data_IF_516410866238
#
_entry.id   IF_516410866238
#
_cell.length_a   1.000
_cell.length_b   1.000
_cell.length_c   1.000
_cell.angle_alpha   90.00
_cell.angle_beta   90.00
_cell.angle_gamma   90.00
#
_symmetry.space_group_name_H-M   'P 1'
#
loop_
_entity.id
_entity.type
_entity.pdbx_description
1 polymer ?
#
# COMPACT_ATOMS: atom_id res chain seq x y z
N UNK A 1 9.00 0.10 4.91
CA UNK A 1 7.74 -0.55 5.14
C UNK A 1 6.74 -1.38 4.00
N UNK A 2 6.79 -1.08 2.99
CA UNK A 2 6.07 -1.81 2.22
C UNK A 2 6.38 -3.42 1.79
N UNK A 3 8.03 -3.94 1.87
CA UNK A 3 8.93 -4.76 1.61
C UNK A 3 8.13 -5.38 3.17
N UNK A 4 8.03 -5.29 4.24
CA UNK A 4 7.86 -6.09 5.46
C UNK A 4 6.60 -6.44 5.31
N UNK A 5 5.83 -5.04 5.17
CA UNK A 5 4.29 -5.62 5.00
C UNK A 5 3.74 -6.41 4.10
N UNK A 6 4.09 -6.04 2.86
CA UNK A 6 3.67 -7.33 1.97
C UNK A 6 4.16 -9.04 2.19
N UNK A 7 5.25 -9.18 2.56
CA UNK A 7 6.34 -10.33 3.19
C UNK A 7 5.11 -11.03 4.49
N UNK A 8 5.16 -10.21 5.17
CA UNK A 8 4.77 -10.95 6.13
C UNK A 8 2.98 -10.80 6.52
N UNK A 9 2.51 -10.40 5.77
CA UNK A 9 0.90 -10.49 5.20
C UNK A 9 0.82 -11.63 4.22
N UNK A 10 1.66 -11.99 3.58
CA UNK A 10 1.86 -13.00 2.31
C UNK A 10 2.08 -14.70 3.66
N UNK A 11 3.15 -14.49 4.37
CA UNK A 11 3.34 -15.54 4.84
C UNK A 11 2.47 -15.73 6.47
N UNK A 12 1.26 -14.79 6.09
CA UNK A 12 0.10 -14.93 7.45
C UNK A 12 -1.10 -15.12 6.25
N UNK A 13 -0.59 -15.94 5.15
CA UNK A 13 -2.00 -16.40 4.14
C UNK A 13 -2.79 -15.79 3.23
N UNK A 14 -2.16 -14.25 3.38
CA UNK A 14 -3.03 -13.40 2.73
C UNK A 14 -2.20 -13.24 1.41
N UNK A 15 -3.87 -12.83 0.45
CA UNK A 15 -3.24 -12.53 -0.90
C UNK A 15 -3.16 -11.32 -1.32
N UNK A 16 -1.62 -11.54 -1.90
CA UNK A 16 -0.71 -9.84 -1.93
C UNK A 16 -0.39 -9.28 -2.93
N UNK A 17 -0.95 -8.32 -3.96
CA UNK A 17 -0.11 -7.76 -4.80
C UNK A 17 0.78 -6.87 -4.46
N UNK A 18 1.73 -6.26 -5.27
CA UNK A 18 2.46 -4.62 -4.76
C UNK A 18 2.40 -4.16 -6.18
N UNK A 19 1.80 -3.11 -5.80
CA UNK A 19 1.44 -1.78 -6.71
C UNK A 19 2.84 -0.53 -6.77
N UNK A 20 3.25 -0.73 -7.89
CA UNK A 20 4.59 -0.31 -8.11
C UNK A 20 4.20 0.50 -9.79
N UNK A 21 4.87 1.73 -9.53
CA UNK A 21 4.92 2.09 -10.90
C UNK A 21 6.03 1.57 -12.09
N UNK A 22 5.54 1.21 -13.16
CA UNK A 22 6.38 0.65 -14.43
C UNK A 22 7.89 0.48 -13.92
N UNK A 23 8.34 2.30 -14.29
CA UNK A 23 9.36 2.42 -14.21
C UNK A 23 10.70 1.95 -13.00
N UNK A 24 9.42 1.27 -11.71
CA UNK A 24 10.33 1.69 -9.74
C UNK A 24 10.95 0.44 -10.52
N UNK A 25 12.49 0.65 -10.14
CA UNK A 25 13.72 -0.03 -9.52
C UNK A 25 13.85 -1.24 -8.51
N UNK A 26 12.61 -1.10 -7.71
CA UNK A 26 11.84 -2.32 -6.57
C UNK A 26 10.98 -3.22 -6.94
N UNK A 27 10.82 -3.79 -8.35
CA UNK A 27 9.69 -4.40 -8.87
C UNK A 27 10.38 -5.58 -9.29
N UNK A 28 11.59 -5.41 -9.95
CA UNK A 28 12.54 -6.70 -10.29
C UNK A 28 12.64 -7.72 -7.87
N UNK A 29 12.94 -6.19 -7.69
CA UNK A 29 13.39 -6.92 -6.09
C UNK A 29 11.96 -7.50 -5.44
N UNK A 30 10.93 -6.89 -6.07
CA UNK A 30 9.34 -7.67 -5.27
C UNK A 30 8.72 -8.79 -5.84
N UNK A 31 8.86 -9.31 -7.17
CA UNK A 31 9.22 -10.11 -7.74
C UNK A 31 10.12 -11.24 -7.84
N UNK A 32 11.14 -11.05 -7.68
CA UNK A 32 12.21 -11.94 -6.83
C UNK A 32 11.87 -12.82 -5.70
N UNK A 33 10.87 -11.73 -4.60
CA UNK A 33 10.59 -12.83 -3.69
C UNK A 33 9.59 -13.31 -4.01
N UNK A 34 8.39 -13.33 -4.44
CA UNK A 34 7.50 -13.97 -5.31
C UNK A 34 6.16 -13.14 -5.40
N UNK A 35 6.66 -12.08 -5.11
CA UNK A 35 5.05 -11.28 -4.82
C UNK A 35 5.01 -11.12 -6.48
N UNK A 36 3.73 -10.84 -6.98
CA UNK A 36 3.28 -10.39 -7.88
C UNK A 36 2.92 -8.82 -7.96
N UNK A 37 3.29 -8.06 -9.23
CA UNK A 37 3.71 -6.63 -8.72
C UNK A 37 2.76 -5.95 -10.33
N UNK A 38 2.14 -5.24 -10.25
CA UNK A 38 0.99 -4.79 -11.00
C UNK A 38 1.00 -3.10 -10.96
N UNK A 39 0.80 -2.62 -12.34
CA UNK A 39 0.49 -0.67 -12.09
C UNK A 39 0.14 -0.66 -10.55
N UNK A 40 -0.15 0.67 -9.65
CA UNK A 40 -0.78 1.10 -8.49
C UNK A 40 -2.85 1.05 -9.28
N UNK A 41 -3.18 1.43 -9.94
CA UNK A 41 -4.25 1.64 -10.71
C UNK A 41 -4.85 -0.05 -10.78
N UNK A 42 -4.07 -0.80 -11.53
CA UNK A 42 -4.14 -2.35 -11.55
C UNK A 42 -4.05 -2.65 -9.91
N UNK A 43 -3.44 -2.64 -8.86
CA UNK A 43 -3.44 -3.44 -8.08
C UNK A 43 -4.45 -2.93 -6.89
N UNK A 44 -4.96 -1.74 -7.03
CA UNK A 44 -6.31 -1.69 -6.71
C UNK A 44 -7.33 -1.54 -6.79
N UNK A 45 -7.87 -1.72 -8.42
CA UNK A 45 -8.80 -3.22 -8.87
C UNK A 45 -9.07 -4.24 -8.28
N UNK A 46 -7.47 -4.74 -8.30
CA UNK A 46 -7.63 -6.10 -7.73
C UNK A 46 -7.54 -6.36 -6.11
N UNK A 47 -7.81 -4.99 -5.45
CA UNK A 47 -7.64 -5.10 -4.09
C UNK A 47 -8.87 -4.40 -3.37
N UNK A 48 -9.16 -5.54 -2.24
CA UNK A 48 -10.46 -4.49 -1.54
C UNK A 48 -9.64 -4.05 -0.03
N UNK A 49 -8.31 -4.56 -0.04
CA UNK A 49 -7.75 -3.64 1.22
C UNK A 49 -6.39 -2.86 0.75
N UNK A 50 -6.21 -1.49 0.37
CA UNK A 50 -5.28 -0.97 0.12
C UNK A 50 -4.06 -0.37 0.79
N UNK A 51 -2.90 -0.94 0.92
CA UNK A 51 -2.23 -0.19 2.18
C UNK A 51 -1.08 0.70 1.15
N UNK A 52 -1.12 1.81 1.83
CA UNK A 52 -0.49 2.88 0.61
C UNK A 52 0.59 3.33 2.07
N UNK A 53 2.17 3.06 1.14
CA UNK A 53 3.37 2.54 2.18
C UNK A 53 4.15 3.63 1.10
N UNK A 54 3.70 4.97 0.59
CA UNK A 54 4.63 5.34 -0.51
C UNK A 54 5.14 6.58 0.69
N UNK A 55 6.27 7.19 -0.14
CA UNK A 55 6.75 8.04 0.79
C UNK A 55 5.47 9.51 0.78
N UNK A 56 5.23 9.81 1.69
CA UNK A 56 4.78 10.55 2.45
C UNK A 56 4.09 12.06 1.20
N UNK A 57 5.22 12.65 0.76
CA UNK A 57 4.98 13.81 -0.36
C UNK A 57 4.36 13.56 -1.63
N UNK A 58 4.34 11.69 -2.02
CA UNK A 58 3.93 11.49 -3.18
C UNK A 58 2.16 10.76 -3.29
N UNK A 59 2.13 10.57 -1.95
CA UNK A 59 0.87 9.81 -1.48
C UNK A 59 -0.57 10.79 -2.05
N UNK A 60 -0.70 12.11 -2.42
CA UNK A 60 -1.14 12.80 -2.84
C UNK A 60 -1.31 12.32 -4.08
N UNK A 61 -0.47 13.11 -5.05
CA UNK A 61 -0.78 12.23 -6.91
C UNK A 61 -0.82 10.77 -6.76
N UNK A 62 -0.29 9.86 -6.23
CA UNK A 62 -0.36 9.08 -6.23
C UNK A 62 -1.97 8.30 -5.49
N UNK A 63 -2.70 8.81 -5.07
CA UNK A 63 -3.90 8.86 -4.74
C UNK A 63 -4.83 9.40 -5.55
N UNK A 64 -5.00 10.32 -6.45
CA UNK A 64 -5.48 11.25 -7.40
C UNK A 64 -5.41 10.46 -9.15
N UNK A 65 -4.00 9.92 -9.47
CA UNK A 65 -3.96 9.56 -10.74
C UNK A 65 -4.31 8.13 -10.51
N UNK A 66 -4.05 6.97 -9.36
CA UNK A 66 -3.54 5.64 -9.26
C UNK A 66 -4.86 5.28 -8.42
N UNK A 67 -5.16 5.88 -7.38
CA UNK A 67 -6.08 5.18 -5.87
C UNK A 67 -7.67 5.49 -6.34
N UNK A 68 -7.97 7.07 -6.03
CA UNK A 68 -9.23 7.26 -6.54
C UNK A 68 -10.36 6.76 -7.34
N UNK A 69 -9.75 6.66 -8.50
CA UNK A 69 -10.14 6.14 -9.76
C UNK A 69 -10.90 4.82 -9.90
N UNK A 70 -10.10 3.83 -9.27
CA UNK A 70 -10.08 2.70 -8.89
C UNK A 70 -10.66 2.27 -7.80
N UNK A 71 -11.40 3.10 -6.63
CA UNK A 71 -12.02 2.57 -5.92
C UNK A 71 -13.35 1.95 -6.07
N UNK A 72 -13.94 1.22 -5.37
CA UNK A 72 -14.82 0.59 -4.66
C UNK A 72 -15.42 1.03 -3.79
N UNK A 73 -16.88 1.11 -3.84
CA UNK A 73 -17.51 1.43 -2.33
C UNK A 73 -17.26 -0.63 -1.67
N UNK A 74 -16.90 0.11 -0.29
CA UNK A 74 -16.69 -1.02 0.94
C UNK A 74 -15.33 -1.33 0.84
N UNK A 75 -14.14 -0.52 0.05
CA UNK A 75 -13.07 -0.85 -0.08
C UNK A 75 -12.08 -0.09 1.13
N UNK A 76 -11.01 -0.91 1.37
CA UNK A 76 -10.40 -0.16 2.60
C UNK A 76 -8.79 0.51 2.36
N UNK A 77 -9.14 1.75 2.78
CA UNK A 77 -7.42 2.25 2.56
C UNK A 77 -6.93 2.50 3.96
N UNK A 78 -5.70 1.78 3.85
CA UNK A 78 -4.71 1.65 5.33
C UNK A 78 -3.33 2.59 4.86
N UNK A 79 -2.72 3.24 5.51
CA UNK A 79 -1.96 4.04 6.04
C UNK A 79 -0.80 3.78 6.89
N UNK A 80 0.59 3.75 6.52
CA UNK A 80 1.30 3.54 7.64
C UNK A 80 1.90 5.03 8.39
N UNK A 81 1.34 5.74 7.77
CA UNK A 81 1.82 7.30 8.67
C UNK A 81 0.22 8.02 8.16
N UNK A 82 -0.08 8.93 9.22
CA UNK A 82 -1.34 10.04 9.02
C UNK A 82 -1.19 11.08 8.35
N UNK A 83 -0.08 11.28 7.79
CA UNK A 83 0.27 13.11 7.44
C UNK A 83 -0.99 13.49 6.48
N UNK A 84 -1.22 12.39 5.20
CA UNK A 84 -1.79 12.61 3.72
C UNK A 84 -3.70 12.93 4.57
N UNK A 85 -3.59 12.20 5.70
CA UNK A 85 -5.09 12.42 5.58
C UNK A 85 -5.26 13.24 6.87
N UNK A 86 -4.00 13.55 8.12
CA UNK A 86 -4.72 14.61 8.88
C UNK A 86 -4.72 16.08 8.55
N UNK A 87 -3.73 16.51 7.10
CA UNK A 87 -3.81 17.83 6.50
C UNK A 87 -4.51 18.05 5.47
N UNK A 88 -4.84 16.84 5.20
CA UNK A 88 -6.30 17.13 4.10
C UNK A 88 -5.85 16.95 2.51
N UNK A 89 -4.30 16.40 2.67
CA UNK A 89 -3.72 15.88 1.39
C UNK A 89 -4.59 14.92 0.45
N UNK A 90 -5.58 14.67 0.92
CA UNK A 90 -6.30 13.04 0.57
C UNK A 90 -7.17 13.31 1.17
N UNK A 91 -8.32 13.10 0.80
CA UNK A 91 -9.80 13.31 1.17
C UNK A 91 -10.35 11.46 0.36
N UNK A 92 -10.31 10.94 1.30
CA UNK A 92 -11.37 9.68 0.99
C UNK A 92 -12.87 9.53 0.39
N UNK A 93 -13.39 8.89 -0.30
CA UNK A 93 -15.14 8.91 -0.50
C UNK A 93 -15.52 8.24 0.80
N UNK A 94 -16.81 9.10 1.14
CA UNK A 94 -17.44 8.79 2.21
C UNK A 94 -17.52 7.00 2.50
N UNK A 95 -17.74 5.87 1.20
CA UNK A 95 -17.83 4.92 1.15
C UNK A 95 -16.63 3.81 1.28
N UNK A 96 -15.94 4.37 1.52
CA UNK A 96 -14.16 3.79 1.93
C UNK A 96 -13.49 3.53 3.40
N UNK A 97 -13.43 2.73 3.74
CA UNK A 97 -13.15 2.22 5.11
C UNK A 97 -11.33 3.44 5.25
N UNK A 98 -11.42 3.77 6.21
CA UNK A 98 -9.67 4.83 6.33
C UNK A 98 -9.31 4.32 7.77
N UNK A 99 -8.15 3.59 8.10
CA UNK A 99 -7.93 3.16 9.25
C UNK A 99 -5.81 3.46 8.91
N UNK A 100 -5.48 3.01 9.69
CA UNK A 100 -3.85 3.27 10.30
C UNK A 100 -3.35 2.07 11.06
N UNK A 101 -2.27 1.86 10.25
CA UNK A 101 -1.26 0.44 10.87
C UNK A 101 -0.21 0.86 10.46
N UNK A 102 0.70 1.68 11.83
CA UNK A 102 1.97 2.50 12.16
C UNK A 102 2.52 1.42 12.73
N UNK A 103 3.65 0.44 12.22
CA UNK A 103 4.35 -0.66 12.82
C UNK A 103 5.35 0.81 13.40
N UNK A 104 6.05 0.40 14.98
CA UNK A 104 7.19 1.29 15.69
C UNK A 104 8.41 0.79 15.22
N UNK A 105 8.80 0.71 14.27
CA UNK A 105 10.23 0.45 14.18
C UNK A 105 10.33 0.53 12.26
N UNK A 106 11.61 0.70 12.18
CA UNK A 106 11.84 0.24 10.60
C UNK A 106 11.73 -1.03 9.77
N UNK A 107 11.16 -0.66 8.74
CA UNK A 107 10.70 -1.67 8.11
C UNK A 107 11.42 -2.74 7.91
N UNK A 108 12.93 -2.74 7.74
CA UNK A 108 13.65 -4.08 7.48
C UNK A 108 13.32 -4.72 9.21
N UNK A 109 13.43 -4.27 10.65
CA UNK A 109 13.31 -4.64 11.75
C UNK A 109 11.39 -5.40 11.67
N UNK A 110 10.54 -4.84 11.25
CA UNK A 110 9.30 -5.21 10.73
C UNK A 110 9.37 -6.74 10.42
N UNK A 111 9.89 -6.67 9.68
CA UNK A 111 10.26 -8.34 8.72
C UNK A 111 11.21 -9.57 9.88
N UNK A 112 12.43 -8.68 10.52
CA UNK A 112 13.24 -9.70 10.73
C UNK A 112 12.94 -9.82 12.37
N UNK A 113 12.36 -9.49 12.87
CA UNK A 113 11.26 -9.75 14.12
C UNK A 113 9.60 -10.81 14.06
N UNK A 114 9.45 -11.02 12.63
CA UNK A 114 8.65 -11.35 12.42
C UNK A 114 8.69 -13.24 11.63
N UNK A 115 9.60 -13.12 11.45
CA UNK A 115 10.23 -14.57 11.01
C UNK A 115 11.16 -15.19 12.31
#
# INVERSE_FOLDING_TARGET
QGHAHALNLKDSGVDVVVGLLEGSKSRAKAEDQGLKVLTPGEAVKWANVIVVLAPDPKQRDLFTNDIAPNLEAGDALVFGHGFAIRYGFIQPPANVDVFLVAPKGPGHLVRREYV
#
